data_IF_251377604838
#
_entry.id   IF_251377604838
#
_cell.length_a   1.000
_cell.length_b   1.000
_cell.length_c   1.000
_cell.angle_alpha   90.00
_cell.angle_beta   90.00
_cell.angle_gamma   90.00
#
_symmetry.space_group_name_H-M   'P 1'
#
loop_
_entity.id
_entity.type
_entity.pdbx_description
1 polymer ?
2 water ?
#
# COMPACT_ATOMS: atom_id res chain seq x y z
N UNK A 2 -14.72 0.74 11.47
CA UNK A 2 -14.68 2.17 11.75
C UNK A 2 -13.29 2.70 11.42
N UNK A 3 -13.23 3.96 10.99
CA UNK A 3 -11.96 4.58 10.64
C UNK A 3 -11.85 5.93 11.34
N UNK A 4 -10.62 6.40 11.55
CA UNK A 4 -10.40 7.68 12.20
C UNK A 4 -10.53 8.82 11.19
N UNK A 5 -11.31 9.84 11.55
CA UNK A 5 -11.52 11.00 10.68
C UNK A 5 -10.33 11.94 10.81
N UNK A 6 -9.18 11.51 10.29
CA UNK A 6 -7.96 12.31 10.35
C UNK A 6 -8.13 13.72 9.79
N UNK A 7 -8.53 13.80 8.52
CA UNK A 7 -8.73 15.08 7.89
C UNK A 7 -9.67 15.00 6.70
N UNK A 8 -10.08 16.17 6.21
CA UNK A 8 -10.99 16.26 5.08
C UNK A 8 -10.18 16.33 3.80
N UNK A 9 -10.86 16.19 2.67
CA UNK A 9 -10.19 16.25 1.37
C UNK A 9 -10.61 17.49 0.59
N UNK A 10 -10.39 18.66 1.17
CA UNK A 10 -10.74 19.92 0.52
C UNK A 10 -9.52 20.71 0.04
N UNK A 12 -6.71 22.51 -1.98
CA UNK A 12 -6.76 23.16 -3.29
C UNK A 12 -5.37 23.23 -3.92
N UNK A 13 -4.58 24.22 -3.52
CA UNK A 13 -3.23 24.39 -4.04
C UNK A 13 -2.27 23.38 -3.42
N UNK A 14 -1.08 23.25 -4.00
CA UNK A 14 -0.10 22.30 -3.50
C UNK A 14 0.27 22.58 -2.05
N UNK A 15 0.14 23.84 -1.63
CA UNK A 15 0.46 24.23 -0.26
C UNK A 15 -0.40 23.46 0.74
N UNK A 16 -1.68 23.29 0.41
CA UNK A 16 -2.61 22.58 1.28
C UNK A 16 -2.15 21.13 1.48
N UNK A 17 -1.83 20.45 0.39
CA UNK A 17 -1.38 19.07 0.45
C UNK A 17 -0.10 18.91 1.28
N UNK A 18 0.86 19.82 1.08
CA UNK A 18 2.12 19.74 1.82
C UNK A 18 1.91 19.92 3.31
N UNK A 19 0.98 20.78 3.69
CA UNK A 19 0.72 21.03 5.10
C UNK A 19 0.16 19.77 5.77
N UNK A 20 -0.73 19.07 5.07
CA UNK A 20 -1.31 17.84 5.61
C UNK A 20 -0.21 16.79 5.77
N UNK A 21 0.61 16.61 4.74
CA UNK A 21 1.68 15.62 4.80
C UNK A 21 2.66 15.91 5.94
N UNK A 22 3.10 17.16 6.02
CA UNK A 22 4.06 17.55 7.05
C UNK A 22 3.51 17.34 8.46
N UNK A 23 2.20 17.52 8.63
CA UNK A 23 1.59 17.34 9.92
C UNK A 23 1.60 15.85 10.29
N UNK A 24 1.05 15.03 9.41
CA UNK A 24 1.00 13.60 9.67
C UNK A 24 2.38 12.95 9.73
N UNK A 25 3.30 13.47 8.92
CA UNK A 25 4.66 12.94 8.88
C UNK A 25 5.32 12.96 10.25
N UNK A 26 4.97 13.95 11.07
CA UNK A 26 5.55 14.04 12.40
C UNK A 26 4.87 13.09 13.36
N UNK A 27 3.87 12.37 12.86
CA UNK A 27 3.12 11.41 13.68
C UNK A 27 3.42 9.97 13.28
N UNK A 28 4.47 9.78 12.48
CA UNK A 28 4.86 8.46 12.04
C UNK A 28 5.59 7.71 13.15
N UNK A 29 5.19 6.46 13.37
CA UNK A 29 5.82 5.65 14.41
C UNK A 29 6.11 4.26 13.90
N UNK A 30 7.40 3.98 13.67
CA UNK A 30 7.85 2.69 13.16
C UNK A 30 8.49 1.83 14.24
N UNK A 31 8.10 2.03 15.49
CA UNK A 31 8.66 1.26 16.60
C UNK A 31 7.98 -0.09 16.86
N UNK A 32 6.68 -0.18 16.60
CA UNK A 32 5.97 -1.44 16.84
C UNK A 32 6.59 -2.68 16.18
N UNK A 33 6.74 -3.74 16.97
CA UNK A 33 7.28 -5.00 16.47
C UNK A 33 6.10 -5.95 16.40
N UNK A 34 5.90 -6.58 15.25
CA UNK A 34 4.77 -7.49 15.12
C UNK A 34 5.17 -8.76 14.40
N UNK A 35 5.12 -9.86 15.13
CA UNK A 35 5.48 -11.16 14.59
C UNK A 35 4.39 -11.70 13.68
N UNK A 36 4.80 -12.34 12.59
CA UNK A 36 3.88 -12.92 11.61
C UNK A 36 2.88 -13.90 12.24
N UNK A 37 3.33 -14.76 13.14
CA UNK A 37 2.41 -15.71 13.73
C UNK A 37 1.57 -15.17 14.89
N UNK A 38 1.69 -13.88 15.18
CA UNK A 38 0.90 -13.31 16.25
C UNK A 38 -0.39 -12.67 15.74
N UNK A 39 -0.56 -12.59 14.42
CA UNK A 39 -1.77 -11.97 13.86
C UNK A 39 -2.82 -12.96 13.36
N UNK A 40 -4.08 -12.51 13.39
CA UNK A 40 -5.21 -13.32 12.95
C UNK A 40 -5.54 -13.14 11.47
N UNK A 41 -5.45 -11.90 10.99
CA UNK A 41 -5.76 -11.60 9.60
C UNK A 41 -4.84 -10.54 9.00
N UNK A 42 -4.73 -10.53 7.68
CA UNK A 42 -3.94 -9.54 6.97
C UNK A 42 -4.79 -9.15 5.77
N UNK A 43 -4.80 -7.87 5.41
CA UNK A 43 -5.59 -7.42 4.27
C UNK A 43 -4.69 -6.87 3.18
N UNK A 44 -5.18 -6.91 1.96
CA UNK A 44 -4.44 -6.39 0.83
C UNK A 44 -5.27 -5.31 0.18
N UNK A 45 -4.64 -4.21 -0.21
CA UNK A 45 -5.34 -3.09 -0.82
C UNK A 45 -4.73 -2.73 -2.18
N UNK A 46 -5.58 -2.53 -3.16
CA UNK A 46 -5.12 -2.13 -4.47
C UNK A 46 -6.18 -1.23 -5.10
N UNK A 47 -5.77 -0.52 -6.15
CA UNK A 47 -6.65 0.42 -6.84
C UNK A 47 -6.38 0.33 -8.34
N UNK A 48 -7.42 0.45 -9.15
CA UNK A 48 -7.31 0.41 -10.60
C UNK A 48 -8.09 1.57 -11.21
N UNK A 49 -7.55 2.14 -12.29
CA UNK A 49 -8.19 3.27 -12.96
C UNK A 49 -8.36 3.03 -14.45
N UNK A 50 -9.28 3.78 -15.06
CA UNK A 50 -9.54 3.66 -16.48
C UNK A 50 -10.35 4.87 -16.97
N UNK A 51 -10.18 5.20 -18.25
CA UNK A 51 -10.89 6.31 -18.86
C UNK A 51 -12.36 5.94 -19.08
N UNK A 52 -13.26 6.88 -18.82
CA UNK A 52 -14.69 6.61 -18.99
C UNK A 52 -15.52 7.87 -19.25
N UNK A 53 -16.05 7.97 -20.47
CA UNK A 53 -16.89 9.09 -20.86
C UNK A 53 -16.20 10.44 -20.69
N UNK A 54 -14.87 10.42 -20.64
CA UNK A 54 -14.13 11.65 -20.49
C UNK A 54 -13.69 11.94 -19.05
N UNK A 55 -14.16 11.13 -18.11
CA UNK A 55 -13.80 11.32 -16.71
C UNK A 55 -13.06 10.10 -16.17
N UNK A 56 -12.06 10.33 -15.31
CA UNK A 56 -11.26 9.25 -14.73
C UNK A 56 -11.95 8.58 -13.54
N UNK A 57 -11.97 7.25 -13.54
CA UNK A 57 -12.59 6.49 -12.47
C UNK A 57 -11.60 5.59 -11.76
N UNK A 58 -12.02 5.05 -10.61
CA UNK A 58 -11.15 4.17 -9.86
C UNK A 58 -11.91 3.20 -8.99
N UNK A 59 -11.36 2.00 -8.85
CA UNK A 59 -11.98 0.97 -8.02
C UNK A 59 -10.96 0.42 -7.05
N UNK A 60 -11.28 0.51 -5.76
CA UNK A 60 -10.39 0.00 -4.73
C UNK A 60 -10.94 -1.30 -4.16
N UNK A 61 -10.11 -2.32 -4.12
CA UNK A 61 -10.50 -3.61 -3.58
C UNK A 61 -9.66 -3.93 -2.36
N UNK A 62 -10.31 -4.48 -1.35
CA UNK A 62 -9.64 -4.89 -0.13
C UNK A 62 -9.94 -6.38 0.00
N UNK A 63 -8.88 -7.18 0.09
CA UNK A 63 -9.02 -8.61 0.23
C UNK A 63 -8.47 -8.97 1.60
N UNK A 64 -9.29 -9.59 2.43
CA UNK A 64 -8.88 -9.98 3.77
C UNK A 64 -8.65 -11.48 3.80
N UNK A 65 -7.49 -11.92 4.28
CA UNK A 65 -7.22 -13.34 4.37
C UNK A 65 -6.96 -13.73 5.81
N UNK A 66 -7.09 -15.03 6.10
CA UNK A 66 -6.82 -15.56 7.43
C UNK A 66 -5.30 -15.65 7.47
N UNK A 67 -4.70 -15.12 8.53
CA UNK A 67 -3.24 -15.13 8.62
C UNK A 67 -2.58 -16.51 8.54
N UNK A 68 -3.15 -17.49 9.24
CA UNK A 68 -2.60 -18.84 9.25
C UNK A 68 -2.87 -19.65 7.97
N UNK A 69 -4.13 -19.80 7.59
CA UNK A 69 -4.47 -20.58 6.40
C UNK A 69 -4.31 -19.83 5.08
N UNK A 70 -4.21 -18.51 5.15
CA UNK A 70 -4.07 -17.67 3.95
C UNK A 70 -5.33 -17.70 3.07
N UNK A 71 -6.43 -18.19 3.62
CA UNK A 71 -7.68 -18.25 2.87
C UNK A 71 -8.41 -16.91 2.91
N UNK A 72 -9.14 -16.61 1.86
CA UNK A 72 -9.89 -15.37 1.76
C UNK A 72 -11.14 -15.45 2.64
N UNK A 73 -11.30 -14.48 3.53
CA UNK A 73 -12.46 -14.48 4.40
C UNK A 73 -13.42 -13.34 4.11
N UNK A 74 -12.93 -12.33 3.40
CA UNK A 74 -13.79 -11.19 3.07
C UNK A 74 -13.25 -10.39 1.90
N UNK A 75 -14.16 -9.87 1.08
CA UNK A 75 -13.80 -9.05 -0.06
C UNK A 75 -14.78 -7.89 -0.17
N UNK A 76 -14.24 -6.68 -0.33
CA UNK A 76 -15.07 -5.50 -0.47
C UNK A 76 -14.44 -4.60 -1.51
N UNK A 77 -15.20 -3.64 -2.01
CA UNK A 77 -14.65 -2.72 -2.99
C UNK A 77 -15.41 -1.41 -2.96
N UNK A 78 -14.76 -0.38 -3.49
CA UNK A 78 -15.33 0.94 -3.56
C UNK A 78 -15.14 1.39 -5.00
N UNK A 80 -15.96 4.83 -7.86
CA UNK A 80 -16.44 6.18 -8.05
C UNK A 80 -15.50 7.01 -8.92
N UNK A 81 -15.99 8.12 -9.47
CA UNK A 81 -15.16 8.98 -10.31
C UNK A 81 -14.03 9.58 -9.48
N UNK A 82 -12.80 9.36 -9.93
CA UNK A 82 -11.64 9.88 -9.22
C UNK A 82 -11.49 11.37 -9.50
N UNK A 83 -11.07 12.14 -8.51
CA UNK A 83 -10.90 13.58 -8.67
C UNK A 83 -9.71 13.91 -9.57
N UNK A 84 -9.95 14.79 -10.55
CA UNK A 84 -8.89 15.19 -11.48
C UNK A 84 -7.80 15.96 -10.74
N UNK A 85 -6.54 15.51 -10.89
CA UNK A 85 -5.41 16.17 -10.23
C UNK A 85 -5.18 17.62 -10.65
N UNK A 86 -5.54 18.55 -9.78
CA UNK A 86 -5.37 19.98 -10.06
C UNK A 86 -3.93 20.33 -9.69
N UNK A 87 -3.29 19.42 -8.95
CA UNK A 87 -1.91 19.57 -8.52
C UNK A 87 -1.18 18.28 -8.89
N UNK A 88 0.13 18.24 -8.69
CA UNK A 88 0.90 17.05 -9.02
C UNK A 88 1.78 16.56 -7.88
N UNK A 89 1.86 15.24 -7.71
CA UNK A 89 2.67 14.67 -6.66
C UNK A 89 1.90 14.26 -5.42
N UNK A 90 0.58 14.15 -5.52
CA UNK A 90 -0.22 13.76 -4.36
C UNK A 90 -1.27 12.71 -4.68
N UNK A 91 -0.83 11.62 -5.31
CA UNK A 91 -1.73 10.54 -5.68
C UNK A 91 -2.53 10.01 -4.49
N UNK A 92 -1.84 9.80 -3.37
CA UNK A 92 -2.48 9.29 -2.17
C UNK A 92 -3.75 10.04 -1.78
N UNK A 93 -3.75 11.35 -1.95
CA UNK A 93 -4.92 12.15 -1.59
C UNK A 93 -6.14 11.80 -2.45
N UNK A 94 -5.93 11.52 -3.73
CA UNK A 94 -7.06 11.17 -4.58
C UNK A 94 -7.41 9.70 -4.55
N UNK A 95 -6.76 8.94 -3.67
CA UNK A 95 -7.02 7.51 -3.55
C UNK A 95 -7.68 7.21 -2.22
N UNK A 96 -7.25 7.94 -1.18
CA UNK A 96 -7.77 7.74 0.16
C UNK A 96 -9.29 7.67 0.27
N UNK A 97 -10.01 8.60 -0.37
CA UNK A 97 -11.48 8.55 -0.30
C UNK A 97 -12.05 7.18 -0.65
N UNK A 98 -11.57 6.59 -1.75
CA UNK A 98 -12.04 5.27 -2.14
C UNK A 98 -11.54 4.19 -1.18
N UNK A 99 -10.33 4.39 -0.65
CA UNK A 99 -9.76 3.43 0.27
C UNK A 99 -10.55 3.40 1.58
N UNK A 100 -10.88 4.59 2.08
CA UNK A 100 -11.63 4.72 3.31
C UNK A 100 -13.02 4.12 3.14
N UNK A 101 -13.65 4.43 2.00
CA UNK A 101 -14.99 3.93 1.72
C UNK A 101 -15.03 2.41 1.77
N UNK A 102 -14.05 1.78 1.13
CA UNK A 102 -13.96 0.32 1.09
C UNK A 102 -13.73 -0.22 2.49
N UNK A 103 -12.78 0.36 3.21
CA UNK A 103 -12.47 -0.08 4.56
C UNK A 103 -13.70 -0.02 5.46
N UNK A 104 -14.55 0.98 5.24
CA UNK A 104 -15.77 1.14 6.03
C UNK A 104 -16.77 0.02 5.78
N UNK A 105 -16.61 -0.68 4.67
CA UNK A 105 -17.52 -1.78 4.35
C UNK A 105 -17.08 -3.08 5.00
N UNK A 106 -15.84 -3.13 5.50
CA UNK A 106 -15.31 -4.33 6.14
C UNK A 106 -16.03 -4.79 7.40
N UNK A 107 -16.40 -6.06 7.44
CA UNK A 107 -17.06 -6.60 8.62
C UNK A 107 -15.96 -7.10 9.55
N UNK A 108 -14.83 -7.49 8.96
CA UNK A 108 -13.70 -7.97 9.76
C UNK A 108 -12.84 -6.78 10.17
N UNK A 109 -11.84 -7.04 10.99
CA UNK A 109 -10.94 -5.99 11.45
C UNK A 109 -9.51 -6.48 11.20
N UNK A 110 -8.99 -6.27 9.98
CA UNK A 110 -7.64 -6.73 9.67
C UNK A 110 -6.60 -6.19 10.64
N UNK A 111 -5.65 -7.03 11.04
CA UNK A 111 -4.59 -6.63 11.96
C UNK A 111 -3.50 -5.83 11.24
N UNK A 112 -3.39 -6.02 9.94
CA UNK A 112 -2.39 -5.33 9.12
C UNK A 112 -2.85 -5.21 7.68
N UNK A 113 -2.55 -4.08 7.04
CA UNK A 113 -2.95 -3.85 5.66
C UNK A 113 -1.73 -3.70 4.76
N UNK A 114 -1.64 -4.52 3.71
CA UNK A 114 -0.53 -4.41 2.78
C UNK A 114 -1.06 -3.70 1.53
N UNK A 115 -0.39 -2.64 1.13
CA UNK A 115 -0.83 -1.84 -0.01
C UNK A 115 0.00 -2.03 -1.27
N UNK A 116 -0.68 -2.04 -2.42
CA UNK A 116 0.01 -2.11 -3.68
C UNK A 116 0.42 -0.65 -3.89
N UNK A 117 1.53 -0.26 -3.26
CA UNK A 117 2.03 1.11 -3.34
C UNK A 117 3.07 1.38 -2.25
N UNK A 118 3.73 2.54 -2.32
CA UNK A 118 4.74 2.89 -1.32
C UNK A 118 4.20 3.41 0.00
N UNK A 119 5.06 3.35 1.00
CA UNK A 119 4.71 3.84 2.34
C UNK A 119 5.79 4.86 2.70
N UNK A 120 6.68 4.45 3.60
CA UNK A 120 7.77 5.31 4.07
C UNK A 120 8.76 5.63 2.93
N UNK A 121 8.86 4.73 1.96
CA UNK A 121 9.75 4.95 0.82
C UNK A 121 9.06 5.95 -0.10
N UNK A 122 9.17 7.21 0.25
CA UNK A 122 8.53 8.28 -0.51
C UNK A 122 9.25 9.60 -0.22
N UNK A 123 9.24 10.49 -1.20
CA UNK A 123 9.89 11.80 -1.11
C UNK A 123 9.75 12.44 0.26
N UNK A 124 8.55 12.31 0.85
CA UNK A 124 8.34 12.91 2.16
C UNK A 124 7.82 11.88 3.15
N UNK A 125 8.24 10.63 2.97
CA UNK A 125 7.83 9.53 3.83
C UNK A 125 6.31 9.51 3.97
N UNK A 127 3.92 8.16 1.52
CA UNK A 127 3.28 7.38 0.47
C UNK A 127 1.92 6.89 0.98
N UNK A 128 1.07 6.44 0.06
CA UNK A 128 -0.28 5.98 0.39
C UNK A 128 -0.36 4.98 1.56
N UNK A 129 0.56 4.01 1.61
CA UNK A 129 0.51 3.03 2.70
C UNK A 129 0.65 3.71 4.07
N UNK A 130 1.58 4.66 4.16
CA UNK A 130 1.78 5.38 5.42
C UNK A 130 0.59 6.28 5.72
N UNK A 131 0.21 7.07 4.72
CA UNK A 131 -0.90 8.01 4.85
C UNK A 131 -2.21 7.30 5.25
N UNK A 132 -2.54 6.21 4.57
CA UNK A 132 -3.76 5.47 4.87
C UNK A 132 -3.78 4.95 6.31
N UNK A 133 -2.60 4.64 6.84
CA UNK A 133 -2.50 4.11 8.19
C UNK A 133 -3.20 4.98 9.23
N UNK A 134 -3.06 6.29 9.12
CA UNK A 134 -3.69 7.17 10.08
C UNK A 134 -5.20 6.98 10.09
N UNK A 135 -5.81 6.86 8.92
CA UNK A 135 -7.26 6.67 8.85
C UNK A 135 -7.67 5.30 9.37
N UNK A 136 -6.93 4.27 8.99
CA UNK A 136 -7.24 2.90 9.38
C UNK A 136 -6.92 2.59 10.83
N UNK A 137 -5.96 3.32 11.42
CA UNK A 137 -5.59 3.07 12.80
C UNK A 137 -4.99 1.68 12.95
N UNK A 138 -4.44 1.15 11.87
CA UNK A 138 -3.84 -0.17 11.90
C UNK A 138 -2.46 -0.16 11.27
N UNK A 139 -1.64 -1.17 11.59
CA UNK A 139 -0.30 -1.22 11.00
C UNK A 139 -0.46 -1.41 9.49
N UNK A 140 0.37 -0.74 8.69
CA UNK A 140 0.29 -0.89 7.24
C UNK A 140 1.69 -1.15 6.69
N UNK A 141 1.74 -1.74 5.50
CA UNK A 141 2.99 -2.07 4.83
C UNK A 141 2.90 -1.65 3.38
N UNK A 142 4.00 -1.12 2.85
CA UNK A 142 4.03 -0.70 1.47
C UNK A 142 4.74 -1.72 0.60
N UNK A 143 4.08 -2.14 -0.48
CA UNK A 143 4.64 -3.10 -1.43
C UNK A 143 4.54 -2.44 -2.83
N UNK A 144 5.65 -1.85 -3.28
CA UNK A 144 5.67 -1.18 -4.59
C UNK A 144 6.29 -2.04 -5.70
N UNK A 145 5.67 -2.01 -6.89
CA UNK A 145 6.15 -2.78 -8.04
C UNK A 145 7.24 -2.04 -8.80
N UNK A 146 7.33 -0.73 -8.59
CA UNK A 146 8.32 0.08 -9.28
C UNK A 146 9.09 0.92 -8.27
N UNK A 147 10.35 1.19 -8.60
CA UNK A 147 11.21 1.96 -7.73
C UNK A 147 11.09 3.46 -7.90
N UNK A 148 10.84 4.14 -6.78
CA UNK A 148 10.73 5.60 -6.76
C UNK A 148 12.11 6.14 -6.38
N UNK A 149 12.83 6.70 -7.36
CA UNK A 149 14.16 7.24 -7.11
C UNK A 149 14.12 8.59 -6.40
N UNK A 150 14.65 8.62 -5.17
CA UNK A 150 14.65 9.82 -4.35
C UNK A 150 16.05 10.42 -4.10
N UNK A 151 16.17 11.73 -4.22
CA UNK A 151 17.45 12.40 -3.98
C UNK A 151 18.52 11.91 -4.95
N UNK A 152 18.10 11.31 -6.05
CA UNK A 152 19.06 10.80 -7.02
C UNK A 152 19.75 9.56 -6.51
N UNK A 153 19.12 8.89 -5.55
CA UNK A 153 19.70 7.68 -4.97
C UNK A 153 19.19 6.41 -5.64
N UNK A 154 20.10 5.54 -6.02
CA UNK A 154 19.73 4.30 -6.67
C UNK A 154 19.90 3.16 -5.68
N UNK A 155 19.11 2.11 -5.85
CA UNK A 155 19.18 0.97 -4.96
C UNK A 155 20.18 -0.07 -5.45
N UNK A 156 20.56 -0.96 -4.56
CA UNK A 156 21.49 -2.03 -4.90
C UNK A 156 20.65 -3.24 -5.22
N UNK A 157 20.90 -3.85 -6.38
CA UNK A 157 20.14 -5.02 -6.77
C UNK A 157 20.35 -6.13 -5.76
N UNK A 158 19.26 -6.69 -5.21
CA UNK A 158 19.36 -7.76 -4.23
C UNK A 158 19.78 -9.06 -4.90
N UNK A 159 20.20 -10.04 -4.10
CA UNK A 159 20.61 -11.31 -4.65
C UNK A 159 19.45 -11.99 -5.37
N UNK A 160 19.78 -12.98 -6.19
CA UNK A 160 18.78 -13.73 -6.96
C UNK A 160 17.91 -14.62 -6.07
N UNK A 161 18.41 -14.93 -4.88
CA UNK A 161 17.72 -15.79 -3.93
C UNK A 161 16.44 -15.19 -3.33
N UNK A 162 15.48 -16.06 -3.03
CA UNK A 162 14.22 -15.64 -2.44
C UNK A 162 14.45 -15.11 -1.03
N UNK A 163 13.86 -13.96 -0.73
CA UNK A 163 14.02 -13.37 0.58
C UNK A 163 15.21 -12.43 0.67
N UNK A 164 16.03 -12.39 -0.37
CA UNK A 164 17.20 -11.52 -0.38
C UNK A 164 16.76 -10.06 -0.46
N UNK A 165 17.53 -9.17 0.16
CA UNK A 165 17.16 -7.76 0.13
C UNK A 165 18.36 -6.85 0.33
N UNK A 166 18.14 -5.56 0.06
CA UNK A 166 19.17 -4.55 0.24
C UNK A 166 18.43 -3.34 0.79
N UNK A 167 19.07 -2.61 1.68
CA UNK A 167 18.44 -1.43 2.26
C UNK A 167 18.61 -0.25 1.33
N UNK A 168 17.54 0.50 1.14
CA UNK A 168 17.58 1.69 0.29
C UNK A 168 17.84 2.81 1.29
N UNK A 169 19.06 3.35 1.26
CA UNK A 169 19.43 4.41 2.19
C UNK A 169 19.62 5.76 1.50
N UNK A 170 19.04 6.79 2.10
CA UNK A 170 19.10 8.15 1.58
C UNK A 170 19.41 9.07 2.77
N UNK A 171 20.46 9.87 2.65
CA UNK A 171 20.86 10.77 3.73
C UNK A 171 21.13 10.01 5.02
N UNK A 172 21.61 8.78 4.90
CA UNK A 172 21.91 7.99 6.09
C UNK A 172 20.67 7.42 6.78
N UNK A 173 19.53 7.46 6.10
CA UNK A 173 18.30 6.92 6.66
C UNK A 173 17.75 5.80 5.79
N UNK A 174 17.21 4.78 6.43
CA UNK A 174 16.65 3.66 5.69
C UNK A 174 15.22 3.96 5.28
N UNK A 175 14.98 4.15 3.99
CA UNK A 175 13.63 4.43 3.50
C UNK A 175 12.84 3.15 3.28
N UNK A 176 13.54 2.06 2.94
CA UNK A 176 12.88 0.80 2.69
C UNK A 176 13.87 -0.23 2.15
N UNK A 177 13.38 -1.28 1.51
CA UNK A 177 14.25 -2.32 0.98
C UNK A 177 13.86 -2.76 -0.44
N UNK A 178 14.87 -3.21 -1.19
CA UNK A 178 14.62 -3.74 -2.53
C UNK A 178 14.59 -5.22 -2.16
N UNK A 179 13.45 -5.86 -2.40
CA UNK A 179 13.28 -7.24 -2.01
C UNK A 179 12.94 -8.22 -3.12
N UNK A 180 13.70 -9.31 -3.16
CA UNK A 180 13.52 -10.36 -4.13
C UNK A 180 12.48 -11.33 -3.56
N UNK A 181 11.24 -11.19 -3.98
CA UNK A 181 10.20 -12.08 -3.48
C UNK A 181 10.18 -13.35 -4.29
N UNK A 182 10.22 -13.21 -5.61
CA UNK A 182 10.24 -14.35 -6.50
C UNK A 182 11.64 -14.36 -7.10
N UNK A 183 12.33 -15.49 -7.02
CA UNK A 183 13.69 -15.57 -7.53
C UNK A 183 13.86 -15.25 -9.01
N UNK A 184 14.94 -14.54 -9.31
CA UNK A 184 15.30 -14.14 -10.67
C UNK A 184 14.37 -13.09 -11.29
N UNK A 185 13.12 -13.02 -10.82
CA UNK A 185 12.18 -12.04 -11.37
C UNK A 185 12.38 -10.68 -10.70
N UNK A 186 11.83 -9.63 -11.30
CA UNK A 186 11.96 -8.28 -10.77
C UNK A 186 11.59 -8.20 -9.30
N UNK A 187 12.43 -7.56 -8.49
CA UNK A 187 12.13 -7.45 -7.07
C UNK A 187 11.04 -6.42 -6.80
N UNK A 188 10.53 -6.41 -5.58
CA UNK A 188 9.53 -5.43 -5.20
C UNK A 188 10.21 -4.46 -4.24
N UNK A 189 9.55 -3.35 -3.96
CA UNK A 189 10.12 -2.36 -3.07
C UNK A 189 9.29 -2.20 -1.83
N UNK A 190 9.87 -2.66 -0.73
CA UNK A 190 9.24 -2.68 0.57
C UNK A 190 9.54 -1.50 1.46
N UNK A 191 8.50 -1.00 2.11
CA UNK A 191 8.66 0.09 3.06
C UNK A 191 7.61 -0.07 4.13
N UNK A 192 7.93 0.41 5.33
CA UNK A 192 6.96 0.35 6.40
C UNK A 192 5.88 1.30 5.95
N UNK A 193 4.68 1.09 6.46
CA UNK A 193 3.58 2.00 6.17
C UNK A 193 3.64 2.88 7.40
N UNK A 194 3.01 2.43 8.49
CA UNK A 194 3.04 3.14 9.76
C UNK A 194 2.67 2.15 10.85
N UNK A 195 3.15 2.40 12.08
CA UNK A 195 2.86 1.54 13.22
C UNK A 195 3.49 0.15 13.14
N UNK A 196 4.67 0.05 12.52
CA UNK A 196 5.35 -1.22 12.37
C UNK A 196 6.79 -0.97 11.93
N UNK A 197 7.72 -1.80 12.39
CA UNK A 197 9.12 -1.65 12.01
C UNK A 197 9.44 -2.38 10.70
N UNK A 198 10.62 -2.08 10.14
CA UNK A 198 11.02 -2.69 8.88
C UNK A 198 11.15 -4.20 8.97
N UNK A 199 11.70 -4.67 10.09
CA UNK A 199 11.89 -6.10 10.29
C UNK A 199 10.57 -6.85 10.19
N UNK A 200 9.55 -6.34 10.88
CA UNK A 200 8.24 -6.99 10.86
C UNK A 200 7.61 -6.86 9.48
N UNK A 201 7.78 -5.70 8.84
CA UNK A 201 7.21 -5.52 7.51
C UNK A 201 7.80 -6.57 6.59
N UNK A 202 9.10 -6.80 6.74
CA UNK A 202 9.81 -7.78 5.94
C UNK A 202 9.35 -9.21 6.23
N UNK A 203 9.23 -9.55 7.51
CA UNK A 203 8.82 -10.89 7.92
C UNK A 203 7.40 -11.22 7.49
N UNK A 204 6.49 -10.26 7.66
CA UNK A 204 5.10 -10.47 7.27
C UNK A 204 5.01 -10.63 5.75
N UNK A 205 5.75 -9.80 5.01
CA UNK A 205 5.72 -9.87 3.55
C UNK A 205 6.19 -11.23 3.05
N UNK A 207 6.25 -14.04 4.63
CA UNK A 207 5.36 -15.13 5.06
C UNK A 207 4.16 -15.24 4.14
N UNK A 208 3.96 -14.22 3.31
CA UNK A 208 2.83 -14.17 2.38
C UNK A 208 3.29 -14.41 0.94
N UNK A 209 4.54 -14.81 0.78
CA UNK A 209 5.09 -15.04 -0.54
C UNK A 209 5.11 -16.50 -0.98
N UNK A 210 4.64 -16.75 -2.19
CA UNK A 210 4.67 -18.09 -2.76
C UNK A 210 5.30 -17.91 -4.14
N UNK A 211 5.94 -18.97 -4.65
CA UNK A 211 6.59 -18.87 -5.95
C UNK A 211 5.59 -18.89 -7.11
N UNK A 212 4.69 -17.92 -7.11
CA UNK A 212 3.68 -17.80 -8.16
C UNK A 212 3.69 -16.35 -8.64
N UNK A 213 3.98 -15.44 -7.71
CA UNK A 213 4.04 -14.01 -8.00
C UNK A 213 5.02 -13.33 -7.06
N UNK A 214 5.44 -12.13 -7.43
CA UNK A 214 6.37 -11.38 -6.58
C UNK A 214 5.60 -10.55 -5.56
N UNK A 215 4.28 -10.55 -5.66
CA UNK A 215 3.45 -9.80 -4.73
C UNK A 215 2.91 -10.73 -3.65
N UNK A 216 2.91 -10.27 -2.40
CA UNK A 216 2.37 -11.13 -1.33
C UNK A 216 0.93 -11.51 -1.62
N UNK A 217 0.53 -12.71 -1.20
CA UNK A 217 -0.81 -13.22 -1.44
C UNK A 217 -1.95 -12.20 -1.38
N UNK A 218 -2.10 -11.49 -0.25
CA UNK A 218 -3.17 -10.50 -0.11
C UNK A 218 -3.17 -9.44 -1.22
N UNK A 219 -2.00 -8.89 -1.53
CA UNK A 219 -1.87 -7.87 -2.55
C UNK A 219 -2.10 -8.42 -3.96
N UNK A 220 -1.62 -9.63 -4.21
CA UNK A 220 -1.80 -10.23 -5.53
C UNK A 220 -3.29 -10.45 -5.79
N UNK A 221 -4.03 -10.86 -4.76
CA UNK A 221 -5.46 -11.08 -4.91
C UNK A 221 -6.21 -9.76 -5.12
N UNK A 222 -5.85 -8.73 -4.38
CA UNK A 222 -6.51 -7.44 -4.52
C UNK A 222 -6.27 -6.90 -5.93
N UNK A 223 -5.05 -7.00 -6.41
CA UNK A 223 -4.69 -6.52 -7.74
C UNK A 223 -5.55 -7.22 -8.80
N UNK A 224 -5.63 -8.54 -8.73
CA UNK A 224 -6.42 -9.30 -9.68
C UNK A 224 -7.90 -8.93 -9.58
N UNK A 225 -8.36 -8.60 -8.38
CA UNK A 225 -9.77 -8.26 -8.18
C UNK A 225 -10.09 -6.88 -8.76
N UNK A 226 -9.19 -5.93 -8.59
CA UNK A 226 -9.38 -4.57 -9.11
C UNK A 226 -9.43 -4.61 -10.64
N UNK A 227 -8.65 -5.52 -11.22
CA UNK A 227 -8.61 -5.63 -12.68
C UNK A 227 -9.88 -6.23 -13.25
N UNK A 228 -10.39 -7.28 -12.59
CA UNK A 228 -11.60 -7.93 -13.06
C UNK A 228 -12.81 -7.01 -12.90
N UNK A 229 -12.85 -6.25 -11.80
CA UNK A 229 -13.96 -5.33 -11.58
C UNK A 229 -13.90 -4.18 -12.58
N UNK A 230 -12.69 -3.69 -12.85
CA UNK A 230 -12.53 -2.61 -13.81
C UNK A 230 -13.02 -3.06 -15.18
N UNK A 231 -12.61 -4.27 -15.58
CA UNK A 231 -13.00 -4.83 -16.87
C UNK A 231 -14.51 -4.97 -16.93
N UNK A 232 -15.11 -5.31 -15.79
CA UNK A 232 -16.55 -5.47 -15.74
C UNK A 232 -17.25 -4.15 -16.00
N UNK A 233 -16.85 -3.12 -15.27
CA UNK A 233 -17.46 -1.81 -15.43
C UNK A 233 -17.24 -1.26 -16.85
N UNK A 234 -16.05 -1.46 -17.39
CA UNK A 234 -15.75 -0.97 -18.73
C UNK A 234 -16.67 -1.58 -19.79
N UNK A 235 -16.78 -2.90 -19.80
CA UNK A 235 -17.62 -3.58 -20.78
C UNK A 235 -19.12 -3.40 -20.51
N UNK A 236 -19.44 -2.81 -19.36
CA UNK A 236 -20.82 -2.56 -18.98
C UNK A 236 -21.05 -1.06 -18.77
N UNK A 237 -20.31 -0.26 -19.52
CA UNK A 237 -20.42 1.20 -19.42
C UNK A 237 -21.75 1.67 -19.99
#
# INVERSE_FOLDING_TARGET
XKVFDVHKFDXKKEQDFLQVQFNLKNRINLSPTIHPDSINTTAGVDLAYWEQDGEPYGVCCIIVIDADTKEVIEKVHSXGRISVPYVSGFLAFRELPLIIEAAKKLETEPDVFLFDGNGYLHYNHXGVATHAAFFLGKPTIGIAKTYLKIKGCDFVTPEIEVGAYTDIIIDGEVYGRALRTRRDVKPIFLSCGNYIDLDSSYQITXSLINQESRLPIPVRLADLETHVLRTFYQKNHVLEHHHHHH
#
